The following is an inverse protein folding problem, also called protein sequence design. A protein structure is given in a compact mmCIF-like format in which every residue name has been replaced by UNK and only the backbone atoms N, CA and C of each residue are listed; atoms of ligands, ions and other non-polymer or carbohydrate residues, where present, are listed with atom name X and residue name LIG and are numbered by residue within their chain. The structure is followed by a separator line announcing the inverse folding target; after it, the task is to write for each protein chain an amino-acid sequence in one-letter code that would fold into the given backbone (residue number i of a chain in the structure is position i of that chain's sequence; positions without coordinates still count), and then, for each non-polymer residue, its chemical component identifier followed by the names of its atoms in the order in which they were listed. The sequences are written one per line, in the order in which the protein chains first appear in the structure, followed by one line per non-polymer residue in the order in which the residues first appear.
data_IF_550409867455
#
_entry.id   IF_550409867455
#
_cell.length_a   1.000
_cell.length_b   1.000
_cell.length_c   1.000
_cell.angle_alpha   90.00
_cell.angle_beta   90.00
_cell.angle_gamma   90.00
#
_symmetry.space_group_name_H-M   'P 1'
#
loop_
_entity.id
_entity.type
_entity.pdbx_description
1 polymer ?
#
# COMPACT_ATOMS: atom_id res chain seq x y z
N UNK A 1 -27.43 -21.14 40.68
CA UNK A 1 -25.90 -22.48 40.53
C UNK A 1 -26.72 -23.36 40.08
N UNK A 2 -26.47 -22.68 38.35
CA UNK A 2 -27.02 -24.40 37.16
C UNK A 2 -25.72 -25.22 37.01
N UNK A 3 -25.14 -26.47 37.74
CA UNK A 3 -24.03 -27.12 36.96
C UNK A 3 -24.83 -28.18 36.58
N UNK A 4 -25.32 -27.85 34.89
CA UNK A 4 -25.31 -29.32 34.37
C UNK A 4 -26.04 -28.40 32.63
N UNK A 5 -24.70 -28.36 31.89
CA UNK A 5 -24.41 -27.52 30.69
C UNK A 5 -23.52 -28.45 29.87
N UNK A 6 -22.99 -29.44 30.22
CA UNK A 6 -21.53 -29.68 29.32
C UNK A 6 -21.75 -30.52 28.51
N UNK A 7 -22.78 -31.18 27.69
CA UNK A 7 -22.73 -32.87 27.43
C UNK A 7 -23.49 -33.30 26.09
N UNK A 8 -24.43 -32.01 25.63
CA UNK A 8 -25.49 -33.05 24.72
C UNK A 8 -25.47 -32.61 23.07
N UNK A 9 -24.17 -32.07 22.82
CA UNK A 9 -23.83 -32.17 21.44
C UNK A 9 -22.08 -32.83 21.43
N UNK A 10 -22.44 -34.34 21.26
CA UNK A 10 -21.01 -35.47 21.39
C UNK A 10 -20.10 -35.14 19.78
N UNK A 11 -20.51 -34.03 18.84
CA UNK A 11 -19.87 -33.76 17.87
C UNK A 11 -19.39 -32.18 17.52
N UNK A 12 -18.63 -31.83 18.20
CA UNK A 12 -17.64 -30.69 17.77
C UNK A 12 -17.15 -30.32 16.52
N UNK A 13 -17.85 -30.14 15.75
CA UNK A 13 -17.08 -29.97 14.39
C UNK A 13 -16.98 -28.47 14.12
N UNK A 14 -16.53 -28.28 15.26
CA UNK A 14 -16.21 -26.10 15.17
C UNK A 14 -14.88 -26.49 14.93
N UNK A 15 -14.29 -25.07 14.06
CA UNK A 15 -12.62 -25.50 13.43
C UNK A 15 -11.81 -25.60 14.83
N UNK A 16 -10.88 -26.15 14.13
CA UNK A 16 -9.66 -25.92 15.08
C UNK A 16 -8.87 -24.81 15.33
N UNK A 17 -8.90 -24.00 16.84
CA UNK A 17 -8.00 -22.88 17.15
C UNK A 17 -6.64 -23.13 17.57
N UNK A 18 -5.49 -22.26 17.45
CA UNK A 18 -4.04 -22.48 17.56
C UNK A 18 -3.53 -23.07 19.15
N UNK A 19 -4.68 -22.82 19.65
CA UNK A 19 -4.67 -23.34 21.30
C UNK A 19 -5.19 -24.69 21.41
N UNK A 20 -5.82 -24.99 20.89
CA UNK A 20 -7.09 -26.49 20.43
C UNK A 20 -6.38 -27.78 20.41
N UNK A 21 -4.78 -27.57 19.72
CA UNK A 21 -3.94 -29.05 19.26
C UNK A 21 -3.17 -29.44 20.25
N UNK A 22 -2.21 -30.27 19.77
CA UNK A 22 -0.99 -30.74 20.82
C UNK A 22 0.02 -30.35 19.92
N UNK A 23 1.32 -30.57 20.38
CA UNK A 23 2.48 -30.03 20.04
C UNK A 23 2.65 -29.84 18.63
N UNK A 24 2.55 -31.11 18.19
CA UNK A 24 2.81 -30.58 16.66
C UNK A 24 1.34 -29.82 15.79
N UNK A 25 0.57 -29.48 15.94
CA UNK A 25 -0.44 -28.94 16.13
C UNK A 25 -0.12 -27.35 15.60
N UNK A 26 0.34 -27.05 14.07
CA UNK A 26 0.72 -25.32 14.44
C UNK A 26 -0.19 -25.20 13.13
N UNK A 27 -1.13 -24.22 13.47
CA UNK A 27 -2.19 -22.90 13.00
C UNK A 27 -1.73 -21.63 12.90
N UNK A 28 -1.42 -21.35 11.43
CA UNK A 28 -1.32 -19.79 11.26
C UNK A 28 -2.47 -18.87 11.48
N UNK A 29 -1.99 -17.61 12.02
CA UNK A 29 -2.78 -16.42 12.58
C UNK A 29 -3.39 -15.24 11.24
N UNK A 30 -3.24 -16.08 10.27
CA UNK A 30 -3.43 -15.39 8.96
C UNK A 30 -2.38 -13.64 8.74
N UNK A 31 -1.22 -14.20 9.59
CA UNK A 31 -0.65 -12.13 9.69
C UNK A 31 0.34 -12.09 8.05
N UNK A 32 -0.25 -13.04 7.06
CA UNK A 32 0.47 -12.54 5.83
C UNK A 32 -0.98 -12.21 5.31
N UNK A 33 -1.92 -11.83 5.77
CA UNK A 33 -3.24 -11.43 5.05
C UNK A 33 -2.99 -9.65 5.18
N UNK A 34 -2.99 -8.64 4.34
CA UNK A 34 -3.72 -7.44 4.72
C UNK A 34 -5.44 -7.04 5.25
N UNK A 35 -5.44 -6.20 6.20
CA UNK A 35 -6.65 -5.99 6.73
C UNK A 35 -7.91 -5.81 5.55
N UNK A 36 -8.48 -6.46 5.22
CA UNK A 36 -10.16 -6.86 4.86
C UNK A 36 -9.42 -6.74 3.16
N UNK A 37 -8.18 -7.67 3.38
CA UNK A 37 -7.92 -7.81 1.26
C UNK A 37 -6.69 -9.11 1.49
N UNK A 38 -5.81 -9.13 0.25
CA UNK A 38 -5.42 -10.12 -0.54
C UNK A 38 -3.97 -10.82 0.15
N UNK A 39 -3.69 -11.56 0.11
CA UNK A 39 -2.79 -12.74 0.98
C UNK A 39 -0.96 -11.68 0.04
N UNK A 40 -0.29 -11.29 0.94
CA UNK A 40 1.16 -10.53 0.67
C UNK A 40 1.94 -11.63 0.70
N UNK A 41 2.34 -13.08 1.48
CA UNK A 41 3.10 -14.04 1.34
C UNK A 41 3.78 -14.21 3.28
N UNK A 42 4.65 -15.30 3.27
CA UNK A 42 5.23 -14.86 4.52
C UNK A 42 6.36 -13.95 3.93
N UNK A 43 7.15 -13.28 5.01
CA UNK A 43 7.90 -12.34 5.11
C UNK A 43 9.34 -12.85 4.99
N UNK A 44 9.64 -14.00 4.75
CA UNK A 44 11.12 -14.63 4.99
C UNK A 44 10.62 -16.75 4.77
N UNK A 45 12.10 -17.32 5.08
CA UNK A 45 12.01 -18.57 4.61
C UNK A 45 12.68 -19.38 5.85
N UNK A 46 12.04 -20.75 5.86
CA UNK A 46 12.61 -21.50 6.60
C UNK A 46 14.31 -21.95 5.96
N UNK A 47 14.95 -22.14 7.57
CA UNK A 47 16.07 -22.47 6.96
C UNK A 47 16.77 -23.56 7.45
N UNK A 48 16.75 -25.05 6.69
CA UNK A 48 16.91 -26.44 7.07
C UNK A 48 18.39 -26.39 7.90
N UNK A 49 19.02 -25.76 7.13
CA UNK A 49 21.07 -25.84 7.67
C UNK A 49 21.17 -24.67 8.45
N UNK A 50 21.97 -24.59 9.55
CA UNK A 50 22.69 -23.55 10.00
C UNK A 50 22.13 -23.33 11.62
N UNK A 51 22.49 -22.25 12.34
CA UNK A 51 21.84 -21.49 12.97
C UNK A 51 20.85 -20.89 13.85
N UNK A 52 20.66 -20.12 12.36
CA UNK A 52 19.49 -19.24 12.42
C UNK A 52 17.95 -20.35 11.80
N UNK A 53 17.20 -20.67 12.11
CA UNK A 53 16.03 -21.46 11.64
C UNK A 53 14.80 -20.73 10.80
N UNK A 54 14.97 -19.30 10.61
CA UNK A 54 14.00 -18.45 10.18
C UNK A 54 15.01 -17.22 9.82
N UNK A 55 15.01 -17.02 8.26
CA UNK A 55 15.86 -15.42 7.79
C UNK A 55 14.59 -14.54 6.76
N UNK A 56 14.51 -13.67 7.59
CA UNK A 56 13.76 -12.71 7.21
C UNK A 56 14.49 -12.41 5.47
N UNK A 57 13.60 -11.84 4.65
CA UNK A 57 13.73 -11.50 3.73
C UNK A 57 13.27 -9.55 3.50
N UNK A 58 13.98 -8.75 3.60
CA UNK A 58 13.74 -7.44 3.71
C UNK A 58 12.52 -7.29 2.60
N UNK A 59 12.83 -7.92 1.38
CA UNK A 59 11.67 -7.40 0.04
C UNK A 59 10.57 -7.52 0.19
N UNK A 60 10.21 -8.74 1.34
CA UNK A 60 9.01 -9.53 1.24
C UNK A 60 7.98 -8.26 2.87
N UNK A 61 8.87 -8.34 3.44
CA UNK A 61 8.59 -7.55 4.46
C UNK A 61 7.81 -6.25 4.32
N UNK A 62 6.58 -6.42 4.79
CA UNK A 62 5.49 -5.23 4.48
C UNK A 62 6.23 -4.32 5.30
N UNK A 63 5.87 -2.75 4.36
CA UNK A 63 6.46 -1.56 5.21
C UNK A 63 5.17 -0.36 4.55
N UNK A 64 4.36 0.34 5.86
CA UNK A 64 3.76 1.46 5.75
C UNK A 64 4.22 2.84 5.98
N UNK A 65 4.50 3.18 4.45
CA UNK A 65 4.91 3.97 4.18
C UNK A 65 4.23 5.31 4.48
N UNK A 66 4.61 6.23 5.40
CA UNK A 66 3.75 7.60 5.80
C UNK A 66 4.58 8.83 5.09
N UNK A 67 3.71 9.97 4.86
CA UNK A 67 4.31 11.47 4.27
C UNK A 67 4.76 12.01 5.80
N UNK A 68 5.58 12.62 5.90
CA UNK A 68 6.42 13.02 7.05
C UNK A 68 5.45 13.83 7.67
N UNK A 69 5.73 14.01 9.33
CA UNK A 69 4.93 14.54 10.27
C UNK A 69 4.53 16.16 10.00
N UNK A 70 5.25 16.61 9.63
CA UNK A 70 5.35 17.89 9.41
C UNK A 70 4.47 18.39 8.28
N UNK A 71 4.39 17.85 7.55
CA UNK A 71 3.44 17.80 6.23
C UNK A 71 2.23 17.61 6.77
N UNK A 72 1.85 16.49 7.36
CA UNK A 72 0.49 15.64 7.80
C UNK A 72 -0.12 16.63 8.99
N UNK A 73 0.61 17.36 10.04
CA UNK A 73 0.31 18.72 10.84
C UNK A 73 -0.06 19.88 10.22
N UNK A 74 0.72 19.90 9.18
CA UNK A 74 0.60 21.69 8.36
C UNK A 74 -1.03 20.92 7.72
N UNK A 75 -1.84 20.03 7.15
CA UNK A 75 -2.42 20.23 6.52
C UNK A 75 -3.86 20.66 7.15
N UNK A 76 -5.04 21.44 6.44
CA UNK A 76 -5.80 21.81 7.09
C UNK A 76 -6.81 20.55 6.99
N UNK A 77 -6.53 19.17 6.20
CA UNK A 77 -7.29 18.09 6.41
C UNK A 77 -7.39 17.27 7.60
N UNK A 78 -8.56 17.36 7.85
CA UNK A 78 -9.00 16.11 9.18
C UNK A 78 -9.89 14.89 8.61
N UNK A 79 -10.19 13.84 9.65
CA UNK A 79 -10.71 12.50 8.70
C UNK A 79 -12.37 12.66 9.29
N UNK A 80 -12.79 14.27 9.50
CA UNK A 80 -14.29 14.29 9.77
C UNK A 80 -14.55 15.50 8.99
N UNK A 81 -16.09 15.63 8.57
CA UNK A 81 -15.97 17.05 7.98
C UNK A 81 -17.30 17.66 8.66
N UNK A 82 -17.34 18.99 8.94
CA UNK A 82 -18.56 20.03 9.65
C UNK A 82 -19.93 19.57 8.67
N UNK A 83 -20.99 18.73 9.42
CA UNK A 83 -22.29 18.56 9.33
C UNK A 83 -22.35 19.85 8.52
N UNK A 84 -22.57 20.99 8.33
CA UNK A 84 -22.78 22.24 8.34
C UNK A 84 -22.95 22.77 6.83
N UNK A 85 -21.45 21.71 6.83
CA UNK A 85 -21.20 22.40 5.24
C UNK A 85 -20.88 21.89 4.29
N UNK A 86 -22.27 21.98 3.25
CA UNK A 86 -23.01 20.93 2.01
C UNK A 86 -21.89 21.40 0.48
N UNK A 87 -21.81 20.62 -0.06
CA UNK A 87 -21.16 20.84 -1.40
C UNK A 87 -22.00 21.37 -1.89
N UNK A 88 -22.16 22.68 -3.00
CA UNK A 88 -23.34 23.15 -3.81
C UNK A 88 -23.15 22.18 -5.44
N UNK A 89 -24.07 22.16 -6.29
CA UNK A 89 -24.61 21.39 -7.50
C UNK A 89 -23.41 21.74 -8.59
N UNK A 90 -22.61 22.73 -8.35
CA UNK A 90 -21.32 22.67 -9.13
C UNK A 90 -20.13 22.22 -8.83
N UNK A 91 -19.83 22.59 -7.55
CA UNK A 91 -18.57 21.76 -6.54
C UNK A 91 -19.12 20.22 -6.54
N UNK A 92 -20.02 20.10 -6.73
CA UNK A 92 -20.34 18.58 -6.13
C UNK A 92 -20.02 18.10 -8.13
N UNK A 93 -20.17 18.60 -9.16
CA UNK A 93 -19.90 17.94 -10.73
C UNK A 93 -17.94 18.37 -10.95
N UNK A 94 -17.60 19.14 -9.55
CA UNK A 94 -16.07 19.55 -9.92
C UNK A 94 -14.78 18.29 -9.72
N UNK A 95 -15.44 18.09 -8.53
CA UNK A 95 -14.86 17.00 -7.53
C UNK A 95 -14.30 15.90 -8.52
N UNK A 96 -15.48 14.95 -9.10
CA UNK A 96 -14.71 14.19 -10.59
C UNK A 96 -16.50 13.84 -10.91
N UNK A 97 -17.07 14.80 -11.15
CA UNK A 97 -18.73 14.85 -11.74
C UNK A 97 -19.45 13.24 -11.91
N UNK A 98 -20.31 12.97 -12.60
CA UNK A 98 -20.40 11.63 -13.12
C UNK A 98 -19.69 11.72 -14.20
N UNK A 99 -19.04 9.78 -13.72
CA UNK A 99 -18.00 8.94 -14.61
C UNK A 99 -18.61 8.98 -16.19
N UNK A 100 -18.00 9.32 -16.98
CA UNK A 100 -18.41 8.92 -18.23
C UNK A 100 -18.72 7.54 -18.74
N UNK A 101 -19.87 7.50 -19.23
CA UNK A 101 -20.39 5.85 -19.85
C UNK A 101 -19.04 5.27 -20.32
N UNK A 102 -18.53 4.12 -19.42
CA UNK A 102 -17.57 3.61 -20.14
C UNK A 102 -15.95 3.93 -18.79
N UNK A 103 -16.30 4.41 -17.87
CA UNK A 103 -15.58 4.89 -16.28
C UNK A 103 -14.30 5.74 -17.26
N UNK A 104 -13.09 5.18 -16.60
CA UNK A 104 -12.41 6.41 -16.49
C UNK A 104 -11.08 5.69 -17.50
N UNK A 105 -11.39 5.87 -18.70
CA UNK A 105 -10.38 5.32 -19.97
C UNK A 105 -8.92 6.38 -20.04
N UNK A 106 -8.18 5.88 -20.29
CA UNK A 106 -6.85 6.54 -20.56
C UNK A 106 -6.70 7.65 -21.91
N UNK A 107 -7.61 7.77 -22.67
CA UNK A 107 -7.80 8.62 -23.56
C UNK A 107 -8.37 9.76 -22.62
N UNK A 108 -9.51 9.89 -21.90
CA UNK A 108 -9.77 10.92 -21.21
C UNK A 108 -9.41 11.29 -19.96
N UNK A 109 -8.08 10.40 -19.33
CA UNK A 109 -6.79 10.77 -18.59
C UNK A 109 -6.32 11.82 -19.17
N UNK A 110 -5.44 11.18 -20.26
CA UNK A 110 -4.91 12.20 -21.46
C UNK A 110 -5.46 13.54 -21.67
N UNK A 111 -6.69 13.59 -22.19
CA UNK A 111 -7.47 14.75 -22.44
C UNK A 111 -7.56 16.10 -20.88
N UNK A 112 -7.68 15.07 -20.17
CA UNK A 112 -7.54 16.03 -18.55
C UNK A 112 -6.21 16.20 -18.45
N UNK A 113 -5.57 15.92 -18.53
CA UNK A 113 -3.86 16.19 -18.30
C UNK A 113 -3.85 17.01 -18.95
N UNK A 114 -3.73 16.95 -20.64
CA UNK A 114 -4.00 18.37 -21.84
C UNK A 114 -4.45 19.61 -21.43
N UNK A 115 -5.66 19.53 -20.95
CA UNK A 115 -6.67 20.43 -20.52
C UNK A 115 -5.87 21.54 -19.18
N UNK A 116 -5.34 20.18 -18.06
CA UNK A 116 -4.94 20.85 -17.21
C UNK A 116 -3.19 21.83 -17.18
N UNK A 117 -2.86 21.34 -18.40
CA UNK A 117 -1.33 21.45 -18.71
C UNK A 117 -1.45 23.04 -19.48
N UNK A 118 -2.44 23.27 -20.40
CA UNK A 118 -3.34 24.58 -20.97
C UNK A 118 -3.60 25.22 -20.35
N UNK A 119 -4.47 25.10 -18.86
CA UNK A 119 -4.00 26.11 -17.87
C UNK A 119 -3.76 26.23 -16.64
N UNK A 120 -2.38 25.86 -16.69
CA UNK A 120 -1.29 26.37 -15.87
C UNK A 120 -0.48 26.61 -16.79
N UNK A 121 -0.42 28.07 -16.49
CA UNK A 121 0.26 28.97 -17.00
C UNK A 121 1.68 28.55 -17.31
N UNK A 122 2.04 29.00 -18.40
CA UNK A 122 4.11 28.41 -18.44
C UNK A 122 5.02 29.21 -17.43
N UNK A 123 5.18 28.34 -16.24
CA UNK A 123 6.03 28.21 -15.09
C UNK A 123 7.33 28.86 -15.52
N UNK A 124 7.49 30.37 -15.80
CA UNK A 124 8.65 30.86 -16.06
C UNK A 124 9.49 30.16 -15.28
N UNK A 125 10.34 29.18 -16.10
CA UNK A 125 11.56 28.69 -15.95
C UNK A 125 12.67 30.44 -15.50
N UNK A 126 12.44 30.70 -14.41
CA UNK A 126 14.09 31.85 -14.23
C UNK A 126 14.99 30.47 -14.20
N UNK A 127 15.49 31.17 -15.04
CA UNK A 127 17.35 30.54 -15.47
C UNK A 127 17.88 31.05 -14.54
N UNK A 128 18.20 30.44 -13.63
CA UNK A 128 19.20 29.91 -13.21
C UNK A 128 20.20 29.14 -13.27
N UNK A 129 21.17 29.67 -14.02
CA UNK A 129 22.28 29.49 -14.37
C UNK A 129 23.26 28.61 -14.06
N UNK A 130 22.67 27.59 -13.17
CA UNK A 130 23.63 26.52 -12.02
C UNK A 130 23.98 25.45 -13.40
N UNK A 131 24.98 25.59 -13.42
CA UNK A 131 26.30 24.66 -14.04
C UNK A 131 26.33 23.20 -13.69
N UNK A 132 25.37 22.17 -13.98
CA UNK A 132 25.13 20.97 -14.01
C UNK A 132 26.88 20.44 -14.96
N UNK A 133 27.89 20.55 -14.08
CA UNK A 133 29.22 19.12 -14.50
C UNK A 133 28.22 17.93 -14.58
N UNK A 134 28.74 17.81 -15.58
CA UNK A 134 28.21 16.04 -16.26
C UNK A 134 29.63 15.18 -15.25
N UNK A 135 28.80 14.35 -14.64
CA UNK A 135 29.93 13.30 -13.84
C UNK A 135 30.55 12.28 -15.53
N UNK A 136 31.73 12.54 -15.87
CA UNK A 136 32.81 11.57 -16.49
C UNK A 136 32.35 10.13 -16.43
N UNK A 137 31.31 9.65 -17.54
CA UNK A 137 31.55 8.10 -17.05
C UNK A 137 32.26 7.46 -17.89
N UNK A 138 33.40 7.77 -16.85
CA UNK A 138 35.20 6.27 -16.98
C UNK A 138 34.50 5.13 -17.11
N UNK A 139 34.46 5.18 -18.60
CA UNK A 139 34.33 3.54 -19.62
C UNK A 139 35.34 2.82 -19.21
N UNK A 140 35.84 2.02 -18.29
CA UNK A 140 37.36 1.70 -18.36
C UNK A 140 36.99 0.86 -19.25
N UNK A 141 38.15 -0.15 -19.55
CA UNK A 141 38.10 -0.65 -21.05
C UNK A 141 38.05 -2.38 -20.10
N UNK A 142 37.04 -3.06 -21.59
CA UNK A 142 36.77 -4.26 -21.77
C UNK A 142 38.09 -5.01 -22.01
N UNK A 143 38.53 -6.04 -21.67
CA UNK A 143 39.60 -6.68 -21.82
C UNK A 143 39.06 -7.84 -23.37
N UNK A 144 39.83 -7.94 -24.72
CA UNK A 144 39.90 -8.39 -25.66
C UNK A 144 39.50 -10.08 -25.34
N UNK A 145 39.26 -10.79 -26.18
CA UNK A 145 38.91 -12.14 -26.05
C UNK A 145 40.26 -12.93 -26.49
N UNK A 146 41.02 -13.44 -25.71
CA UNK A 146 42.27 -14.94 -26.69
C UNK A 146 41.36 -15.99 -26.39
#
# INVERSE_FOLDING_TARGET
MFATLVRCSKASRRPLTPKRGNKDYYKGTRQAFLPGGHRTGAPGKHVVGGKAKYRLVDEQVRVFVAPPISEIESTPLKPYVSRKVHLTRAESRGVLGKLPAGGLTGARLLELARAKMAAAEPVELESSSGVIESPEILIDSLPSPT
#
